data_IF_040888751099
#
_entry.id   IF_040888751099
#
_cell.length_a   1.000
_cell.length_b   1.000
_cell.length_c   1.000
_cell.angle_alpha   90.00
_cell.angle_beta   90.00
_cell.angle_gamma   90.00
#
_symmetry.space_group_name_H-M   'P 1'
#
loop_
_entity.id
_entity.type
_entity.pdbx_description
1 polymer ?
#
# COMPACT_ATOMS: atom_id res chain seq x y z
N UNK A 1 18.58 -33.09 -38.79
CA UNK A 1 18.44 -33.00 -37.25
C UNK A 1 18.96 -31.88 -36.26
N UNK A 2 17.74 -30.97 -36.51
CA UNK A 2 17.26 -29.71 -36.00
C UNK A 2 16.11 -29.44 -35.32
N UNK A 3 15.27 -30.45 -35.62
CA UNK A 3 13.88 -30.04 -34.96
C UNK A 3 13.90 -30.24 -33.40
N UNK A 4 14.35 -30.77 -32.92
CA UNK A 4 14.19 -31.30 -31.09
C UNK A 4 14.75 -30.15 -30.24
N UNK A 5 15.65 -29.59 -30.96
CA UNK A 5 16.11 -28.30 -29.61
C UNK A 5 14.74 -27.39 -29.03
N UNK A 6 14.23 -27.00 -30.40
CA UNK A 6 13.12 -25.47 -30.03
C UNK A 6 11.96 -26.51 -28.60
N UNK A 7 11.93 -27.86 -28.84
CA UNK A 7 10.66 -27.91 -28.22
C UNK A 7 11.40 -27.99 -26.44
N UNK A 8 12.54 -28.06 -25.94
CA UNK A 8 12.76 -28.49 -24.75
C UNK A 8 13.30 -26.79 -24.11
N UNK A 9 13.71 -25.71 -25.42
CA UNK A 9 13.43 -24.32 -24.91
C UNK A 9 12.18 -23.58 -24.49
N UNK A 10 10.80 -23.93 -25.31
CA UNK A 10 9.63 -24.38 -25.17
C UNK A 10 8.75 -24.21 -23.26
N UNK A 11 9.61 -25.18 -23.05
CA UNK A 11 9.16 -26.03 -21.69
C UNK A 11 9.68 -25.02 -20.75
N UNK A 12 10.97 -24.57 -20.94
CA UNK A 12 11.44 -23.77 -19.65
C UNK A 12 10.50 -21.96 -19.43
N UNK A 13 10.07 -21.50 -20.22
CA UNK A 13 9.46 -20.58 -20.19
C UNK A 13 8.01 -20.65 -19.84
N UNK A 14 7.37 -21.89 -19.43
CA UNK A 14 6.09 -22.29 -18.60
C UNK A 14 6.72 -22.21 -17.04
N UNK A 15 7.44 -23.13 -16.49
CA UNK A 15 7.98 -22.68 -15.44
C UNK A 15 8.23 -21.86 -14.10
N UNK A 16 8.20 -20.40 -14.73
CA UNK A 16 8.25 -18.80 -13.98
C UNK A 16 7.09 -18.29 -13.68
N UNK A 17 5.90 -18.57 -13.39
CA UNK A 17 5.05 -18.17 -13.03
C UNK A 17 5.63 -17.15 -11.55
N UNK A 18 5.77 -16.18 -11.10
CA UNK A 18 6.05 -15.67 -10.22
C UNK A 18 4.60 -15.70 -9.19
N UNK A 19 5.32 -16.79 -8.02
CA UNK A 19 4.06 -16.82 -7.14
C UNK A 19 3.66 -15.27 -6.34
N UNK A 20 2.69 -14.71 -6.93
CA UNK A 20 1.99 -14.04 -6.44
C UNK A 20 1.87 -13.77 -4.64
N UNK A 21 2.40 -13.10 -3.79
CA UNK A 21 2.00 -13.21 -2.19
C UNK A 21 1.02 -12.37 -2.07
N UNK A 22 -0.77 -12.52 -1.52
CA UNK A 22 -1.23 -12.04 -1.41
C UNK A 22 -1.92 -11.88 -0.39
N UNK A 23 -2.54 -10.23 -0.20
CA UNK A 23 -3.12 -9.30 1.07
C UNK A 23 -3.97 -10.81 1.67
N UNK A 24 -4.09 -11.61 2.52
CA UNK A 24 -5.39 -11.85 2.89
C UNK A 24 -6.50 -10.93 4.03
N UNK A 25 -6.01 -10.45 4.37
CA UNK A 25 -6.88 -9.17 5.27
C UNK A 25 -6.03 -8.04 5.40
N UNK A 26 -6.99 -7.05 5.10
CA UNK A 26 -6.54 -5.79 5.45
C UNK A 26 -7.52 -4.52 6.00
N UNK A 27 -7.82 -5.36 7.56
CA UNK A 27 -8.84 -4.58 8.18
C UNK A 27 -8.53 -3.49 8.93
N UNK A 28 -9.52 -2.37 8.79
CA UNK A 28 -9.22 -1.29 9.65
C UNK A 28 -10.53 -0.94 10.37
N UNK A 29 -9.83 -0.63 11.37
CA UNK A 29 -10.72 -0.66 12.52
C UNK A 29 -11.08 0.94 13.01
N UNK A 30 -12.35 1.44 13.00
CA UNK A 30 -12.46 2.92 13.17
C UNK A 30 -12.73 3.54 11.79
N UNK A 31 -12.39 2.95 10.83
CA UNK A 31 -12.27 3.47 9.37
C UNK A 31 -12.69 4.88 9.11
N UNK A 32 -12.02 5.88 8.79
CA UNK A 32 -12.64 7.43 8.17
C UNK A 32 -12.00 7.66 6.93
N UNK A 33 -12.84 9.05 6.26
CA UNK A 33 -12.24 9.16 4.92
C UNK A 33 -12.10 10.24 4.87
N UNK A 34 -11.34 11.14 4.25
CA UNK A 34 -11.45 12.34 3.37
C UNK A 34 -11.28 11.94 1.72
N UNK A 35 -11.94 13.03 1.10
CA UNK A 35 -11.82 12.64 -0.29
C UNK A 35 -11.82 13.95 -1.32
N UNK A 36 -10.54 13.78 -1.69
CA UNK A 36 -9.63 15.38 -2.59
C UNK A 36 -10.04 15.24 -4.11
N UNK A 37 -10.84 15.99 -4.45
CA UNK A 37 -10.71 16.08 -6.13
C UNK A 37 -8.88 16.11 -6.52
N UNK A 38 -8.61 15.63 -8.01
CA UNK A 38 -7.47 15.65 -8.30
C UNK A 38 -6.69 17.04 -8.55
N UNK A 39 -7.50 18.33 -8.98
CA UNK A 39 -7.73 19.61 -9.18
C UNK A 39 -7.30 20.15 -7.81
N UNK A 40 -7.48 19.79 -6.74
CA UNK A 40 -7.97 20.31 -5.26
C UNK A 40 -6.50 20.16 -4.95
N UNK A 41 -5.89 18.74 -5.31
CA UNK A 41 -4.42 17.90 -4.49
C UNK A 41 -3.37 18.72 -5.29
N UNK A 42 -3.74 18.80 -6.36
CA UNK A 42 -2.60 19.72 -7.54
C UNK A 42 -2.41 21.00 -7.16
N UNK A 43 -3.80 21.71 -7.01
CA UNK A 43 -3.86 23.23 -6.39
C UNK A 43 -2.87 23.32 -4.88
N UNK A 44 -3.66 22.48 -3.95
CA UNK A 44 -3.07 22.31 -2.61
C UNK A 44 -1.44 22.23 -2.61
N UNK A 45 -0.85 21.32 -3.76
CA UNK A 45 0.20 21.48 -4.12
C UNK A 45 1.52 22.22 -4.52
N UNK A 46 0.39 23.92 -4.69
CA UNK A 46 0.96 24.53 -5.49
C UNK A 46 1.29 24.24 -7.21
N UNK A 47 0.44 23.71 -7.61
CA UNK A 47 0.23 23.75 -9.12
C UNK A 47 -0.93 24.12 -9.74
N UNK A 48 -1.72 25.24 -9.49
CA UNK A 48 -2.37 26.05 -9.76
C UNK A 48 -3.42 25.78 -11.46
N UNK A 49 -2.47 25.62 -12.42
CA UNK A 49 -3.13 25.52 -13.67
C UNK A 49 -2.93 24.59 -14.15
N UNK A 50 -2.63 23.32 -13.35
CA UNK A 50 -2.77 21.68 -14.07
C UNK A 50 -4.38 21.62 -15.17
N UNK A 51 -3.79 21.56 -16.50
CA UNK A 51 -4.60 21.46 -17.78
C UNK A 51 -5.59 19.97 -17.68
N UNK A 52 -4.52 19.15 -17.65
CA UNK A 52 -5.17 17.69 -17.38
C UNK A 52 -4.51 16.68 -15.86
N UNK A 53 -5.66 16.28 -15.14
CA UNK A 53 -4.58 15.40 -13.69
C UNK A 53 -5.08 14.06 -14.39
N UNK A 54 -3.86 13.56 -14.10
CA UNK A 54 -4.29 11.62 -13.89
C UNK A 54 -3.78 11.10 -12.96
N UNK A 55 -3.92 10.02 -12.83
CA UNK A 55 -3.53 8.87 -11.67
C UNK A 55 -1.96 8.77 -12.50
N UNK A 56 -1.33 8.29 -11.33
CA UNK A 56 -0.06 7.37 -11.76
C UNK A 56 0.07 6.13 -11.29
N UNK A 57 -0.77 5.26 -11.53
CA UNK A 57 -0.64 4.14 -10.13
C UNK A 57 -2.13 4.56 -9.38
N UNK A 58 -1.74 4.08 -7.75
CA UNK A 58 -2.46 4.14 -6.99
C UNK A 58 -2.16 5.03 -5.55
N UNK A 59 -0.87 5.34 -5.91
CA UNK A 59 -0.54 6.35 -4.99
C UNK A 59 0.31 7.36 -5.26
N UNK A 60 -0.03 7.90 -6.62
CA UNK A 60 0.35 9.30 -7.10
C UNK A 60 -0.08 9.86 -8.24
N UNK A 61 -0.25 11.33 -8.58
CA UNK A 61 -0.99 12.57 -9.15
C UNK A 61 -0.20 12.56 -10.15
N UNK A 62 -0.23 12.72 -11.42
CA UNK A 62 0.11 13.60 -12.64
C UNK A 62 -0.56 14.93 -12.84
N UNK A 63 0.31 16.17 -12.08
CA UNK A 63 -0.27 17.56 -12.64
C UNK A 63 0.01 17.61 -13.69
N UNK A 64 0.62 17.20 -14.39
CA UNK A 64 1.17 17.25 -16.14
C UNK A 64 2.55 17.86 -16.10
N UNK A 65 3.15 18.78 -15.00
CA UNK A 65 4.20 19.77 -14.88
C UNK A 65 5.13 18.76 -13.81
N UNK A 66 4.68 17.95 -12.69
CA UNK A 66 5.24 17.46 -11.61
C UNK A 66 3.79 16.13 -10.98
N UNK A 67 4.59 15.08 -10.49
CA UNK A 67 4.32 14.22 -10.02
C UNK A 67 3.99 14.37 -8.99
N UNK A 68 2.67 14.03 -7.86
CA UNK A 68 2.59 14.39 -6.66
C UNK A 68 2.62 13.41 -5.80
N UNK A 69 3.11 12.95 -4.93
CA UNK A 69 2.75 11.53 -4.12
C UNK A 69 1.59 11.78 -3.51
N UNK A 70 0.34 11.07 -2.99
CA UNK A 70 -0.77 11.35 -2.00
C UNK A 70 -0.29 11.52 -1.09
N UNK A 71 0.00 10.22 -0.60
CA UNK A 71 0.61 10.34 1.06
C UNK A 71 1.03 11.62 1.41
N UNK A 72 2.19 12.34 0.64
CA UNK A 72 2.50 13.31 1.13
C UNK A 72 1.55 14.80 1.41
N UNK A 73 0.32 14.70 0.32
CA UNK A 73 -0.73 15.69 0.27
C UNK A 73 -1.25 14.92 1.24
N UNK A 74 -1.84 13.55 1.70
CA UNK A 74 -2.89 13.67 2.82
C UNK A 74 -1.66 14.48 4.35
N UNK A 75 -0.52 13.70 4.80
CA UNK A 75 -0.19 14.75 5.71
C UNK A 75 -0.10 15.36 5.67
N UNK A 76 0.03 16.64 4.52
CA UNK A 76 0.30 18.24 4.61
C UNK A 76 -1.39 18.62 5.19
N UNK A 77 -2.29 17.60 4.33
CA UNK A 77 -3.85 18.51 4.78
C UNK A 77 -4.06 18.17 6.39
N UNK A 78 -3.57 16.76 6.49
CA UNK A 78 -4.13 16.50 8.05
C UNK A 78 -3.06 16.06 9.07
N UNK A 79 -2.17 17.24 9.14
CA UNK A 79 -1.19 17.81 10.00
C UNK A 79 -1.42 17.69 11.48
N UNK A 80 -2.97 18.23 11.72
CA UNK A 80 -3.36 17.82 12.72
C UNK A 80 -4.21 16.35 13.55
N UNK A 81 -4.63 15.73 12.74
CA UNK A 81 -5.39 14.26 12.51
C UNK A 81 -3.70 13.30 12.68
N UNK A 82 -3.62 13.24 13.69
CA UNK A 82 -3.21 11.85 14.19
C UNK A 82 -3.55 10.30 13.84
N UNK A 83 -3.21 9.66 12.91
CA UNK A 83 -3.90 8.24 12.62
C UNK A 83 -4.49 8.40 11.04
N UNK A 84 -3.64 8.50 10.68
CA UNK A 84 -3.67 8.55 9.00
C UNK A 84 -2.74 7.42 8.86
N UNK A 85 -3.64 6.54 7.83
CA UNK A 85 -3.02 4.89 7.27
C UNK A 85 -2.43 5.14 5.92
N UNK A 86 -2.94 5.50 5.11
CA UNK A 86 -2.51 5.37 3.94
C UNK A 86 -3.48 6.68 2.96
N UNK A 87 -2.65 7.45 1.85
CA UNK A 87 -3.65 7.82 0.82
C UNK A 87 -3.56 7.80 -0.49
N UNK A 88 -4.42 6.85 -1.02
CA UNK A 88 -4.86 6.43 -2.34
C UNK A 88 -5.22 7.27 -3.36
N UNK A 89 -5.78 6.71 -4.83
CA UNK A 89 -6.85 6.88 -5.94
C UNK A 89 -7.67 6.45 -5.15
N UNK A 90 -8.94 6.64 -5.29
CA UNK A 90 -10.44 6.03 -5.41
C UNK A 90 -10.18 5.00 -6.59
N UNK A 91 -10.42 3.85 -6.16
CA UNK A 91 -10.91 3.14 -7.45
C UNK A 91 -12.09 3.18 -8.07
N UNK A 92 -12.93 3.32 -7.77
CA UNK A 92 -14.11 3.70 -8.14
C UNK A 92 -14.42 4.77 -9.15
N UNK A 93 -13.88 6.14 -9.25
CA UNK A 93 -14.18 7.38 -9.40
C UNK A 93 -12.75 7.69 -10.66
N UNK A 94 -11.37 7.43 -10.12
CA UNK A 94 -10.33 7.18 -10.52
C UNK A 94 -9.81 8.26 -10.55
N UNK A 95 -10.55 9.87 -9.85
CA UNK A 95 -9.99 11.25 -10.50
C UNK A 95 -10.17 12.15 -8.74
N UNK A 96 -10.37 10.80 -7.82
CA UNK A 96 -10.17 11.98 -6.11
C UNK A 96 -9.29 11.07 -5.51
N UNK A 97 -8.34 11.68 -4.88
CA UNK A 97 -7.80 11.10 -3.68
C UNK A 97 -8.43 10.91 -2.74
N UNK A 98 -8.07 9.80 -1.51
CA UNK A 98 -8.76 9.08 -0.66
C UNK A 98 -7.57 9.30 0.64
N UNK A 99 -7.62 9.99 1.52
CA UNK A 99 -6.95 9.94 2.97
C UNK A 99 -7.72 9.27 3.45
N UNK A 100 -6.95 7.99 3.75
CA UNK A 100 -7.96 7.16 5.29
C UNK A 100 -7.07 7.32 6.52
N UNK A 101 -8.23 6.98 7.28
CA UNK A 101 -7.62 7.53 8.84
C UNK A 101 -8.12 6.20 9.73
N UNK A 102 -7.70 5.76 10.57
CA UNK A 102 -7.93 4.45 11.44
C UNK A 102 -7.32 4.43 12.78
N UNK A 103 -7.92 3.98 13.87
CA UNK A 103 -7.24 3.84 15.22
C UNK A 103 -6.62 2.38 15.24
N UNK A 104 -6.97 1.53 14.16
CA UNK A 104 -6.04 0.28 14.56
C UNK A 104 -6.26 -0.25 12.61
N UNK A 105 -4.97 -1.07 12.45
CA UNK A 105 -5.08 -1.40 11.30
C UNK A 105 -5.01 -3.67 11.55
N UNK A 106 -5.76 -4.26 10.95
CA UNK A 106 -4.86 -5.75 11.03
C UNK A 106 -4.65 -6.31 10.03
N UNK A 107 -3.33 -6.58 9.44
CA UNK A 107 -2.98 -7.04 8.12
C UNK A 107 -2.54 -8.50 8.06
N UNK A 108 -3.06 -9.21 7.26
CA UNK A 108 -2.52 -10.58 6.88
C UNK A 108 -1.70 -10.65 5.88
N UNK A 109 -0.70 -11.05 5.45
CA UNK A 109 0.09 -11.69 4.39
C UNK A 109 0.24 -13.27 4.17
N UNK A 110 0.13 -13.62 2.80
CA UNK A 110 0.66 -14.67 2.73
C UNK A 110 1.57 -14.79 2.64
N UNK A 111 2.52 -15.35 2.87
CA UNK A 111 4.27 -15.54 2.85
C UNK A 111 4.72 -17.12 2.10
N UNK A 112 3.51 -17.41 1.04
CA UNK A 112 3.99 -18.65 0.00
C UNK A 112 4.41 -18.16 -1.06
N UNK A 113 4.42 -16.77 -1.63
CA UNK A 113 4.68 -16.06 -2.43
C UNK A 113 6.17 -15.10 -2.11
N UNK A 114 6.59 -15.06 -3.47
CA UNK A 114 7.36 -14.13 -3.92
C UNK A 114 7.48 -12.57 -3.90
N UNK A 115 6.10 -12.09 -3.47
CA UNK A 115 5.56 -10.40 -4.05
C UNK A 115 5.92 -9.82 -2.64
N UNK A 116 5.97 -10.91 -1.67
CA UNK A 116 6.06 -10.23 -0.18
C UNK A 116 7.26 -11.49 0.41
N UNK A 117 8.61 -10.62 0.15
CA UNK A 117 9.20 -11.78 0.80
C UNK A 117 9.10 -11.45 2.69
N UNK A 118 8.38 -12.21 2.91
CA UNK A 118 8.68 -12.94 4.40
C UNK A 118 10.03 -13.38 5.25
N UNK A 119 10.53 -12.86 5.97
CA UNK A 119 11.94 -13.40 5.97
C UNK A 119 11.57 -13.98 8.04
N UNK A 120 12.13 -14.67 8.34
CA UNK A 120 11.86 -14.86 9.77
C UNK A 120 11.97 -14.15 10.80
N UNK A 121 12.20 -12.80 10.23
CA UNK A 121 11.71 -12.14 11.20
C UNK A 121 10.39 -10.70 11.54
N UNK A 122 9.40 -11.59 11.56
CA UNK A 122 8.03 -11.13 11.46
C UNK A 122 8.10 -9.38 12.08
N UNK A 123 8.78 -9.47 12.97
CA UNK A 123 8.70 -8.02 13.45
C UNK A 123 8.72 -7.13 12.40
N UNK A 124 10.41 -7.06 11.38
CA UNK A 124 11.19 -6.40 10.59
C UNK A 124 9.79 -6.45 9.96
N UNK A 125 9.44 -7.15 9.25
CA UNK A 125 8.69 -7.74 7.93
C UNK A 125 7.32 -6.90 7.89
N UNK A 126 6.75 -6.75 9.53
CA UNK A 126 5.70 -6.25 9.81
C UNK A 126 5.86 -4.41 9.99
N UNK A 127 7.69 -3.91 10.15
CA UNK A 127 7.52 -2.95 9.53
C UNK A 127 7.92 -2.15 8.40
N UNK A 128 8.77 -3.12 8.03
CA UNK A 128 8.35 -2.49 6.62
C UNK A 128 7.55 -2.80 5.63
N UNK A 129 5.97 -3.06 6.30
CA UNK A 129 4.58 -3.05 5.31
C UNK A 129 4.18 -2.04 6.13
N UNK A 130 4.58 -1.67 7.34
CA UNK A 130 3.40 -0.28 7.95
C UNK A 130 3.32 0.98 6.99
N UNK A 131 4.59 1.24 6.03
CA UNK A 131 4.50 2.07 5.17
C UNK A 131 3.55 2.18 4.69
N UNK A 132 3.08 1.04 3.73
CA UNK A 132 2.42 0.92 2.66
C UNK A 132 0.96 0.93 3.62
N UNK A 133 0.54 0.52 4.66
CA UNK A 133 -0.87 -0.06 5.14
C UNK A 133 -1.52 0.63 6.60
N UNK A 134 -0.36 1.44 7.10
CA UNK A 134 -0.34 1.80 8.48
C UNK A 134 0.62 2.59 8.53
N UNK A 135 0.87 4.02 7.71
CA UNK A 135 1.71 4.53 7.96
C UNK A 135 2.14 5.50 9.67
N UNK A 136 1.27 6.32 10.12
CA UNK A 136 1.19 6.52 11.66
C UNK A 136 0.92 5.96 12.56
N UNK A 137 0.42 4.48 12.62
CA UNK A 137 0.09 3.26 13.72
C UNK A 137 1.64 2.89 13.84
N UNK A 138 1.20 2.68 15.37
CA UNK A 138 2.77 1.80 16.04
C UNK A 138 2.55 0.37 15.90
N UNK A 139 3.43 -0.70 15.64
CA UNK A 139 3.05 -2.26 15.48
C UNK A 139 3.04 -2.55 17.07
N UNK A 140 1.66 -3.37 16.97
CA UNK A 140 1.53 -3.69 18.79
C UNK A 140 1.97 -5.26 18.92
N UNK A 141 1.69 -5.95 17.73
CA UNK A 141 1.71 -7.48 17.26
C UNK A 141 2.18 -7.82 16.09
N UNK A 142 3.16 -9.05 15.94
CA UNK A 142 3.46 -9.48 15.30
C UNK A 142 3.41 -11.40 15.16
N UNK A 143 3.11 -11.87 14.28
CA UNK A 143 2.89 -13.16 14.56
C UNK A 143 2.98 -13.82 13.14
N UNK A 144 3.63 -15.00 13.34
CA UNK A 144 4.02 -15.50 11.98
C UNK A 144 3.98 -17.11 12.01
N UNK A 145 2.69 -17.73 11.48
CA UNK A 145 1.76 -18.76 11.46
C UNK A 145 1.48 -19.40 9.97
N UNK A 146 1.69 -20.72 9.85
CA UNK A 146 1.44 -21.63 9.11
C UNK A 146 1.42 -20.59 7.76
N UNK A 147 2.82 -20.02 6.92
CA UNK A 147 3.04 -19.29 5.93
C UNK A 147 2.25 -17.71 6.10
N UNK A 148 1.75 -17.57 6.92
CA UNK A 148 0.95 -16.04 7.46
C UNK A 148 1.61 -15.42 8.42
N UNK A 149 2.21 -14.37 8.09
CA UNK A 149 2.50 -12.99 8.66
C UNK A 149 1.07 -12.80 8.77
N UNK A 150 0.62 -11.94 9.89
CA UNK A 150 -0.28 -11.17 11.29
C UNK A 150 0.67 -10.38 11.54
N UNK A 151 0.35 -8.89 11.33
CA UNK A 151 0.69 -7.71 11.66
C UNK A 151 -0.54 -6.56 12.31
N UNK A 152 -0.33 -6.29 13.21
CA UNK A 152 -1.34 -5.57 13.63
C UNK A 152 -0.46 -3.97 14.46
N UNK A 153 -1.29 -3.07 13.81
CA UNK A 153 -1.04 -1.50 14.19
C UNK A 153 -2.03 -0.89 15.25
N UNK A 154 -1.62 -0.07 15.78
CA UNK A 154 -2.62 0.74 17.04
C UNK A 154 -1.76 2.24 16.65
N UNK A 155 -2.75 3.30 17.28
CA UNK A 155 -2.72 4.56 17.98
C UNK A 155 -2.59 4.35 19.54
N UNK A 156 -3.15 3.46 20.12
CA UNK A 156 -2.57 3.04 21.36
C UNK A 156 -1.18 2.36 21.26
N UNK A 157 -0.31 2.08 21.79
CA UNK A 157 1.03 1.73 21.81
C UNK A 157 1.26 0.08 22.29
N UNK A 158 2.15 -0.78 21.89
CA UNK A 158 2.07 -1.97 21.92
C UNK A 158 1.41 -2.32 23.63
N UNK A 159 0.56 -3.06 23.60
CA UNK A 159 -0.72 -4.09 24.79
C UNK A 159 0.82 -4.13 25.76
N UNK A 160 0.76 -3.73 26.83
CA UNK A 160 1.67 -4.72 28.15
C UNK A 160 0.96 -5.70 28.70
N UNK A 161 1.30 -6.88 27.69
CA UNK A 161 0.64 -8.10 28.83
C UNK A 161 1.61 -8.00 29.71
#
# INVERSE_FOLDING_TARGET
>A
MMRSIYLLTFLFLFLQWPSFSKVIENKAISLSREIYPFKTVCGDMGFKDSLIEQAVGNSKIDCTSRVVNILDFCKKKTSKRQNLIRGRVDALTKNNVVCEFAKSVVLKIDCSGDSFKCTNRKRLDCENLKKAFAYSLVLTHSAYDSKVLTCIYSDDGPLKL
#
